data_IF_459071563331
#
_entry.id   IF_459071563331
#
_cell.length_a   1.000
_cell.length_b   1.000
_cell.length_c   1.000
_cell.angle_alpha   90.00
_cell.angle_beta   90.00
_cell.angle_gamma   90.00
#
_symmetry.space_group_name_H-M   'P 1'
#
loop_
_entity.id
_entity.type
_entity.pdbx_description
1 polymer ?
#
# COMPACT_ATOMS: atom_id res chain seq x y z
N UNK A 1 34.52 40.78 -1.81
CA UNK A 1 33.39 40.49 -2.93
C UNK A 1 32.59 39.18 -3.30
N UNK A 2 31.75 38.36 -2.63
CA UNK A 2 30.40 37.69 -2.30
C UNK A 2 30.25 37.18 -3.47
N UNK A 3 30.28 36.12 -4.54
CA UNK A 3 29.71 35.50 -5.57
C UNK A 3 28.99 34.54 -4.83
N UNK A 4 27.84 35.49 -5.85
CA UNK A 4 26.48 34.43 -5.74
C UNK A 4 26.20 33.41 -6.71
N UNK A 5 25.79 32.34 -5.42
CA UNK A 5 26.01 30.91 -6.88
C UNK A 5 24.71 30.88 -6.15
N UNK A 6 24.01 31.00 -7.59
CA UNK A 6 22.36 30.72 -8.00
C UNK A 6 22.19 29.32 -8.56
N UNK A 7 22.00 28.81 -7.81
CA UNK A 7 21.89 26.99 -7.88
C UNK A 7 20.69 26.75 -8.44
N UNK A 8 20.15 26.33 -9.79
CA UNK A 8 18.52 26.45 -10.57
C UNK A 8 18.52 24.77 -10.11
N UNK A 9 18.36 24.66 -8.80
CA UNK A 9 18.37 22.64 -8.71
C UNK A 9 16.50 22.44 -9.23
N UNK A 10 17.14 22.26 -10.63
CA UNK A 10 15.62 21.22 -11.05
C UNK A 10 15.27 19.85 -10.30
N UNK A 11 15.08 19.53 -9.37
CA UNK A 11 14.84 18.68 -8.56
C UNK A 11 13.77 17.66 -9.04
N UNK A 12 14.20 16.67 -10.03
CA UNK A 12 12.89 15.62 -9.84
C UNK A 12 11.78 15.21 -8.44
N UNK A 13 11.25 15.37 -8.69
CA UNK A 13 10.07 14.83 -7.44
C UNK A 13 10.70 13.29 -6.82
N UNK A 14 11.34 13.66 -6.03
CA UNK A 14 11.92 12.34 -5.54
C UNK A 14 10.59 12.52 -3.86
N UNK A 15 9.53 11.86 -3.96
CA UNK A 15 8.89 11.87 -2.95
C UNK A 15 10.12 12.30 -1.57
N UNK A 16 9.72 13.24 -0.95
CA UNK A 16 10.36 13.72 0.18
C UNK A 16 9.56 12.57 1.24
N UNK A 17 10.97 11.84 2.38
CA UNK A 17 10.22 10.87 3.11
C UNK A 17 8.94 11.53 3.92
N UNK A 18 9.10 13.13 3.89
CA UNK A 18 7.72 14.17 4.62
C UNK A 18 6.44 13.34 3.94
N UNK A 19 6.39 13.76 2.04
CA UNK A 19 5.39 13.83 1.50
C UNK A 19 4.90 11.93 1.81
N UNK A 20 5.85 10.84 1.83
CA UNK A 20 5.47 9.51 1.85
C UNK A 20 4.84 9.94 3.32
N UNK A 21 5.81 10.14 4.58
CA UNK A 21 4.82 10.50 5.52
C UNK A 21 3.20 10.83 5.65
N UNK A 22 3.11 11.89 4.99
CA UNK A 22 1.72 12.93 4.99
C UNK A 22 1.09 11.98 4.31
N UNK A 23 1.24 10.72 3.22
CA UNK A 23 0.79 10.20 2.18
C UNK A 23 0.10 8.66 3.44
N UNK A 24 1.19 8.18 4.52
CA UNK A 24 0.63 7.42 4.94
C UNK A 24 0.41 7.94 6.74
N UNK A 25 -0.15 8.96 7.25
CA UNK A 25 -0.89 9.77 7.95
C UNK A 25 -2.29 8.56 8.41
N UNK A 26 -2.68 8.33 9.14
CA UNK A 26 -3.93 7.61 9.40
C UNK A 26 -5.13 8.27 10.53
N UNK A 27 -6.29 8.41 10.75
CA UNK A 27 -6.80 9.25 10.94
C UNK A 27 -8.27 7.93 11.58
N UNK A 28 -8.23 8.23 13.42
CA UNK A 28 -8.71 7.62 14.08
C UNK A 28 -10.25 8.09 13.88
N UNK A 29 -11.33 7.53 13.31
CA UNK A 29 -12.61 7.93 12.94
C UNK A 29 -13.46 7.72 14.19
N UNK A 30 -12.79 6.65 15.37
CA UNK A 30 -13.68 6.28 16.40
C UNK A 30 -13.46 5.45 17.21
N UNK A 31 -13.67 5.60 18.89
CA UNK A 31 -12.85 5.11 19.78
C UNK A 31 -11.56 5.98 20.40
N UNK A 32 -10.94 5.82 21.59
CA UNK A 32 -9.80 6.69 21.75
C UNK A 32 -8.34 5.28 22.42
N UNK A 33 -8.35 5.24 20.98
CA UNK A 33 -6.94 4.05 21.45
C UNK A 33 -5.61 4.88 22.00
N UNK A 34 -5.04 3.88 22.70
CA UNK A 34 -4.11 3.82 23.29
C UNK A 34 -2.70 4.61 22.91
N UNK A 35 -1.90 5.55 23.32
CA UNK A 35 -0.78 5.62 22.47
C UNK A 35 -0.35 4.44 22.64
N UNK A 36 -0.27 3.38 23.17
CA UNK A 36 0.61 2.34 22.72
C UNK A 36 0.20 1.46 21.74
N UNK A 37 -1.05 1.45 21.61
CA UNK A 37 -1.99 1.28 20.88
C UNK A 37 -1.65 1.90 19.10
N UNK A 38 -1.44 2.92 19.17
CA UNK A 38 -0.85 3.72 17.80
C UNK A 38 0.08 3.40 17.74
N UNK A 39 0.96 3.55 18.57
CA UNK A 39 2.54 2.87 18.19
C UNK A 39 2.98 1.74 17.93
N UNK A 40 1.88 0.53 18.16
CA UNK A 40 2.08 -0.79 17.47
C UNK A 40 1.44 -0.80 16.40
N UNK A 41 -0.22 -0.18 15.98
CA UNK A 41 -0.61 0.09 14.70
C UNK A 41 0.36 0.34 13.39
N UNK A 42 1.16 2.02 13.53
CA UNK A 42 2.13 2.46 13.27
C UNK A 42 2.97 1.81 12.83
N UNK A 43 3.99 1.08 13.56
CA UNK A 43 4.93 -0.18 13.72
C UNK A 43 4.67 -1.29 12.43
N UNK A 44 3.66 -1.81 12.40
CA UNK A 44 2.70 -2.98 11.54
C UNK A 44 2.68 -2.03 10.30
N UNK A 45 2.32 -1.11 9.86
CA UNK A 45 1.81 -0.15 8.66
C UNK A 45 3.29 -0.46 8.05
N UNK A 46 4.03 0.21 9.11
CA UNK A 46 5.05 0.51 8.41
C UNK A 46 6.35 -0.86 7.85
N UNK A 47 5.77 -2.23 8.66
CA UNK A 47 6.78 -3.20 8.21
C UNK A 47 6.08 -3.94 7.02
N UNK A 48 4.53 -3.43 7.11
CA UNK A 48 3.45 -3.72 5.65
C UNK A 48 4.40 -3.31 4.61
N UNK A 49 4.32 -1.78 4.34
CA UNK A 49 4.26 -0.96 3.45
C UNK A 49 5.49 -0.93 2.73
N UNK A 50 6.32 -0.85 3.76
CA UNK A 50 7.97 -0.92 3.48
C UNK A 50 8.27 -2.39 2.65
N UNK A 51 8.22 -2.22 1.73
CA UNK A 51 8.91 -3.07 0.35
C UNK A 51 10.01 -3.96 0.58
N UNK A 52 10.21 -5.05 0.94
CA UNK A 52 11.83 -5.71 1.53
C UNK A 52 12.57 -4.95 0.09
N UNK A 53 13.73 -4.72 -0.45
CA UNK A 53 14.18 -4.83 -1.47
C UNK A 53 14.30 -6.15 -1.70
N UNK A 54 13.44 -6.91 -2.35
CA UNK A 54 13.26 -8.18 -2.79
C UNK A 54 13.54 -8.35 -3.95
N UNK A 55 13.98 -9.71 -4.48
CA UNK A 55 14.16 -9.89 -6.22
C UNK A 55 12.99 -10.38 -6.70
N UNK A 56 13.03 -9.89 -7.69
CA UNK A 56 12.11 -9.60 -8.61
C UNK A 56 10.81 -10.66 -8.04
N UNK A 57 9.92 -10.93 -7.78
CA UNK A 57 9.30 -11.66 -7.67
C UNK A 57 8.24 -12.96 -8.23
N UNK A 58 9.03 -14.14 -8.06
CA UNK A 58 8.65 -15.07 -9.27
C UNK A 58 7.42 -14.87 -9.14
N UNK A 59 6.76 -15.24 -10.83
CA UNK A 59 5.00 -15.03 -10.87
C UNK A 59 4.77 -16.12 -10.34
N UNK A 60 3.57 -15.82 -9.04
CA UNK A 60 2.57 -16.67 -8.20
C UNK A 60 2.07 -17.45 -9.41
N UNK A 61 2.29 -18.66 -8.47
CA UNK A 61 1.35 -20.10 -8.88
C UNK A 61 0.04 -19.55 -9.49
N UNK A 62 -0.74 -19.98 -10.41
CA UNK A 62 -1.74 -19.78 -10.45
C UNK A 62 -2.75 -20.35 -10.15
N UNK A 63 -3.48 -19.19 -9.29
CA UNK A 63 -4.24 -19.92 -8.16
C UNK A 63 -5.86 -20.72 -8.71
N UNK A 64 -5.75 -21.64 -8.62
CA UNK A 64 -6.93 -22.42 -8.74
C UNK A 64 -8.32 -22.21 -8.47
N UNK A 65 -8.66 -20.94 -7.69
CA UNK A 65 -9.86 -19.85 -7.77
C UNK A 65 -10.19 -19.63 -8.48
N UNK A 66 -11.09 -19.76 -9.02
CA UNK A 66 -11.78 -18.90 -10.47
C UNK A 66 -12.67 -18.14 -9.64
N UNK A 67 -12.79 -16.69 -10.09
CA UNK A 67 -13.84 -15.93 -9.87
C UNK A 67 -15.10 -16.47 -10.75
N UNK A 68 -16.27 -16.05 -9.98
CA UNK A 68 -17.47 -16.15 -10.23
C UNK A 68 -17.98 -15.68 -11.58
N UNK A 69 -17.18 -14.25 -11.38
CA UNK A 69 -17.68 -12.96 -12.71
C UNK A 69 -16.90 -13.56 -14.00
N UNK A 70 -15.61 -14.58 -13.95
CA UNK A 70 -15.05 -14.68 -14.74
C UNK A 70 -15.80 -16.23 -15.26
N UNK A 71 -15.98 -16.97 -14.46
CA UNK A 71 -16.89 -18.12 -14.42
C UNK A 71 -17.92 -18.24 -16.38
N UNK A 72 -17.94 -18.87 -17.15
CA UNK A 72 -19.23 -18.44 -18.23
C UNK A 72 -20.80 -18.60 -17.34
N UNK A 73 -21.22 -17.72 -17.64
CA UNK A 73 -22.54 -17.41 -16.83
C UNK A 73 -23.23 -18.75 -16.37
N UNK A 74 -23.46 -19.24 -15.26
CA UNK A 74 -24.39 -20.20 -14.86
C UNK A 74 -24.98 -21.03 -15.96
N UNK A 75 -24.81 -22.26 -15.95
CA UNK A 75 -25.40 -23.24 -17.24
C UNK A 75 -26.43 -23.73 -16.66
N UNK A 76 -26.83 -23.68 -15.44
CA UNK A 76 -27.78 -24.54 -14.52
C UNK A 76 -28.95 -24.08 -13.71
N UNK A 77 -30.21 -23.89 -13.86
CA UNK A 77 -30.58 -23.11 -13.05
C UNK A 77 -31.48 -23.60 -12.10
N UNK A 78 -30.29 -24.82 -11.71
CA UNK A 78 -30.70 -25.49 -10.11
C UNK A 78 -29.81 -25.85 -9.32
N UNK A 79 -28.34 -25.13 -9.34
CA UNK A 79 -27.48 -25.02 -9.19
C UNK A 79 -27.30 -24.73 -7.51
N UNK A 80 -28.37 -23.86 -7.13
CA UNK A 80 -28.46 -23.54 -5.94
C UNK A 80 -29.04 -23.99 -4.93
N UNK A 81 -29.89 -25.21 -4.62
CA UNK A 81 -30.29 -26.03 -3.88
C UNK A 81 -29.76 -27.52 -3.51
N UNK A 82 -27.82 -27.15 -3.63
CA UNK A 82 -27.17 -28.13 -2.78
C UNK A 82 -26.39 -27.30 -2.16
#
# INVERSE_FOLDING_TARGET
>A
MTTAQTQTQTSTPHPSTSDLLAATSFKVLRGEPSPEELAAFTAVLTLRLTTPDAPTPKRPTTAHWTRPERLRAYACPRAWHS
#
